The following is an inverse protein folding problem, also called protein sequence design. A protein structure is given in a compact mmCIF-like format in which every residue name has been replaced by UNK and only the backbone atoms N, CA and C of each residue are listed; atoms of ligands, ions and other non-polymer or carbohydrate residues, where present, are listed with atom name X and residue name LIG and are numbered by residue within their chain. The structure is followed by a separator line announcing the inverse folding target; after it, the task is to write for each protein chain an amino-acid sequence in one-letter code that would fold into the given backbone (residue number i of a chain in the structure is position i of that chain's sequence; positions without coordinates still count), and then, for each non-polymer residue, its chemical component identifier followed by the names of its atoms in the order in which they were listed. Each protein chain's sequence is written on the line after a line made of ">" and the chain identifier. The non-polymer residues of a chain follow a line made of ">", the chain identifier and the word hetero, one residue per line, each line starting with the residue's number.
data_IF_906663921926
#
_entry.id   IF_906663921926
#
_cell.length_a   1.000
_cell.length_b   1.000
_cell.length_c   1.000
_cell.angle_alpha   90.00
_cell.angle_beta   90.00
_cell.angle_gamma   90.00
#
_symmetry.space_group_name_H-M   'P 1'
#
loop_
_entity.id
_entity.type
_entity.pdbx_description
1 polymer ?
#
# COMPACT_ATOMS: atom_id res chain seq x y z
N UNK A 1 1.37 3.69 -10.82
CA UNK A 1 1.45 4.86 -11.04
C UNK A 1 3.21 4.53 -9.96
N UNK A 2 4.45 5.21 -10.27
CA UNK A 2 5.13 5.54 -9.46
C UNK A 2 4.97 6.92 -8.65
N UNK A 3 5.15 7.18 -6.84
CA UNK A 3 4.49 8.30 -6.52
C UNK A 3 6.35 8.83 -7.06
N UNK A 4 6.08 10.15 -7.34
CA UNK A 4 7.09 10.48 -7.49
C UNK A 4 7.98 11.14 -6.58
N UNK A 5 9.76 11.13 -6.39
CA UNK A 5 10.31 11.40 -4.87
C UNK A 5 9.84 12.90 -4.83
N UNK A 6 9.27 13.77 -5.91
CA UNK A 6 9.19 15.02 -5.65
C UNK A 6 7.52 15.52 -4.97
N UNK A 7 7.06 14.18 -5.46
CA UNK A 7 5.60 14.38 -4.56
C UNK A 7 5.94 13.78 -2.82
N UNK A 8 6.99 13.18 -2.93
CA UNK A 8 6.91 12.75 -1.26
C UNK A 8 7.97 13.75 -0.77
N UNK A 9 8.82 14.36 -1.31
CA UNK A 9 9.39 15.76 -0.61
C UNK A 9 8.90 17.42 -0.31
N UNK A 10 7.78 17.11 -1.58
CA UNK A 10 7.15 18.12 -1.13
C UNK A 10 5.39 18.15 -0.41
N UNK A 11 5.59 17.00 0.38
CA UNK A 11 4.32 16.76 1.51
C UNK A 11 4.56 16.49 2.72
N UNK A 12 5.95 17.18 3.28
CA UNK A 12 6.35 17.48 4.45
C UNK A 12 4.83 18.60 5.16
N UNK A 13 3.50 18.42 4.93
CA UNK A 13 2.82 18.86 5.77
C UNK A 13 1.02 17.91 5.43
N UNK A 14 1.42 16.80 5.92
CA UNK A 14 0.66 15.56 5.64
C UNK A 14 0.13 15.83 7.43
N UNK A 15 -1.34 15.96 6.62
CA UNK A 15 -2.46 16.58 7.70
C UNK A 15 -3.12 15.38 9.44
N UNK A 16 -2.14 14.13 8.79
CA UNK A 16 -2.74 13.29 9.90
C UNK A 16 -4.03 12.17 8.77
N UNK A 17 -5.16 12.09 9.92
CA UNK A 17 -5.98 11.14 9.73
C UNK A 17 -6.58 12.03 8.86
N UNK A 18 -6.93 11.12 7.36
CA UNK A 18 -7.86 12.18 6.78
C UNK A 18 -9.66 11.49 6.44
N UNK A 19 -10.04 12.59 6.37
CA UNK A 19 -11.92 12.30 5.97
C UNK A 19 -12.11 11.20 4.72
N UNK A 20 -13.14 10.58 4.78
CA UNK A 20 -14.03 9.65 3.40
C UNK A 20 -13.76 10.75 2.40
N UNK A 21 -14.28 11.65 2.36
CA UNK A 21 -14.49 12.71 1.64
C UNK A 21 -12.98 13.25 0.74
N UNK A 22 -11.92 13.24 1.01
CA UNK A 22 -10.68 13.48 1.17
C UNK A 22 -10.19 12.46 0.08
N UNK A 23 -10.16 11.37 0.75
CA UNK A 23 -9.99 10.01 0.69
C UNK A 23 -10.47 9.77 -0.90
N UNK A 24 -12.26 10.05 -0.94
CA UNK A 24 -13.01 9.99 -2.32
C UNK A 24 -12.40 10.64 -3.59
N UNK A 25 -12.02 12.07 -2.90
CA UNK A 25 -11.63 12.82 -3.60
C UNK A 25 -10.03 12.32 -4.78
N UNK A 26 -9.12 12.23 -3.45
CA UNK A 26 -7.39 11.73 -4.30
C UNK A 26 -7.98 10.25 -5.15
N UNK A 27 -9.44 9.53 -4.98
CA UNK A 27 -9.27 8.62 -6.27
C UNK A 27 -9.75 9.00 -7.66
N UNK A 28 -9.96 10.76 -7.67
CA UNK A 28 -9.77 11.20 -9.25
C UNK A 28 -9.16 11.91 -9.55
N UNK A 29 -7.93 10.66 -9.69
CA UNK A 29 -6.48 10.86 -10.44
C UNK A 29 -6.58 10.44 -11.84
N UNK A 30 -5.70 10.50 -11.99
CA UNK A 30 -5.33 9.72 -13.75
C UNK A 30 -4.68 8.40 -13.78
N UNK A 31 -5.45 7.72 -12.89
CA UNK A 31 -5.43 6.28 -12.84
C UNK A 31 -5.96 5.81 -13.88
N UNK A 32 -5.55 4.72 -14.69
CA UNK A 32 -6.30 4.21 -15.66
C UNK A 32 -6.73 3.06 -15.12
N UNK A 33 -8.01 2.90 -15.79
CA UNK A 33 -8.54 1.33 -14.83
C UNK A 33 -9.83 1.45 -15.86
N UNK A 34 -9.98 0.31 -16.03
CA UNK A 34 -10.75 -0.69 -17.39
C UNK A 34 -11.19 -2.10 -16.75
N UNK A 35 -12.91 -2.06 -16.91
CA UNK A 35 -13.29 -2.98 -16.72
C UNK A 35 -14.46 -3.77 -17.54
N UNK A 36 -14.18 -5.21 -17.78
CA UNK A 36 -15.16 -5.72 -18.82
C UNK A 36 -15.08 -4.77 -20.33
N UNK A 37 -13.80 -4.46 -21.12
CA UNK A 37 -13.13 -3.70 -21.75
C UNK A 37 -13.73 -2.32 -22.09
N UNK A 38 -14.07 -1.88 -21.10
CA UNK A 38 -14.23 -0.06 -20.82
C UNK A 38 -13.60 0.28 -20.26
N UNK A 39 -12.79 1.59 -20.65
CA UNK A 39 -12.23 2.88 -19.62
C UNK A 39 -13.22 3.20 -18.32
N UNK A 40 -12.79 3.10 -17.49
CA UNK A 40 -13.54 3.86 -15.97
C UNK A 40 -13.38 5.39 -15.96
N UNK A 41 -14.28 6.09 -16.51
CA UNK A 41 -14.01 7.57 -15.80
C UNK A 41 -13.56 8.06 -14.57
N UNK A 42 -14.39 7.40 -13.65
CA UNK A 42 -14.48 7.74 -12.32
C UNK A 42 -14.88 6.56 -11.69
N UNK A 43 -13.50 6.07 -10.56
CA UNK A 43 -14.21 4.93 -9.80
C UNK A 43 -14.97 4.93 -8.41
N UNK A 44 -15.11 6.03 -8.29
CA UNK A 44 -16.10 6.87 -6.70
C UNK A 44 -17.66 6.80 -7.74
N UNK A 45 -17.99 6.86 -9.05
CA UNK A 45 -19.02 6.14 -9.50
C UNK A 45 -19.67 5.59 -10.44
N UNK A 46 -18.26 4.62 -10.75
CA UNK A 46 -18.76 2.98 -11.28
C UNK A 46 -19.31 2.07 -10.32
N UNK A 47 -20.37 1.51 -11.04
CA UNK A 47 -21.54 0.90 -10.34
C UNK A 47 -20.88 -0.74 -9.40
N UNK A 48 -19.34 -1.18 -9.94
CA UNK A 48 -19.17 -2.38 -9.58
C UNK A 48 -17.57 -2.16 -8.26
N UNK A 49 -17.67 -0.55 -8.39
CA UNK A 49 -16.13 0.02 -8.04
C UNK A 49 -17.03 0.93 -6.50
N UNK A 50 -17.50 1.85 -6.90
CA UNK A 50 -18.58 2.97 -5.67
C UNK A 50 -18.94 2.77 -4.57
N UNK A 51 -19.79 1.46 -4.68
CA UNK A 51 -19.62 1.38 -2.87
C UNK A 51 -18.60 0.73 -2.29
N UNK A 52 -17.78 0.18 -2.58
CA UNK A 52 -16.38 -0.71 -1.75
C UNK A 52 -15.88 1.34 -1.47
N UNK A 53 -15.69 1.84 -2.40
CA UNK A 53 -15.05 3.36 -2.56
C UNK A 53 -15.64 4.11 -1.33
N UNK A 54 -16.95 4.09 -1.41
CA UNK A 54 -17.78 4.63 -0.07
C UNK A 54 -17.59 3.93 0.74
N UNK A 55 -17.46 2.31 1.02
CA UNK A 55 -17.14 2.35 2.49
C UNK A 55 -15.98 2.34 2.97
N UNK A 56 -14.74 2.42 2.16
CA UNK A 56 -13.57 2.39 2.87
C UNK A 56 -13.49 4.32 3.65
N UNK A 57 -14.03 5.27 2.18
CA UNK A 57 -14.55 6.71 2.80
C UNK A 57 -15.18 6.49 4.28
N UNK A 58 -16.03 5.86 4.60
CA UNK A 58 -16.50 5.69 5.96
C UNK A 58 -15.95 5.42 6.65
N UNK A 59 -14.51 4.22 6.86
CA UNK A 59 -14.18 3.68 7.40
C UNK A 59 -13.06 5.11 8.10
N UNK A 60 -12.47 6.06 7.07
CA UNK A 60 -11.83 7.27 7.41
C UNK A 60 -12.26 7.89 8.09
N UNK A 61 -13.47 8.19 7.74
CA UNK A 61 -14.57 9.11 8.77
C UNK A 61 -14.60 8.89 10.21
N UNK A 62 -14.95 7.58 10.37
CA UNK A 62 -14.71 6.90 11.63
C UNK A 62 -14.30 6.95 12.82
N UNK A 63 -12.61 7.21 11.90
CA UNK A 63 -11.34 7.66 12.57
C UNK A 63 -11.52 9.17 13.69
N UNK A 64 -12.41 10.06 13.07
CA UNK A 64 -12.75 11.44 13.74
C UNK A 64 -14.16 10.89 14.44
N UNK A 65 -14.75 10.59 14.96
CA UNK A 65 -15.94 10.14 15.92
C UNK A 65 -15.02 9.91 16.75
N UNK A 66 -15.62 10.60 18.01
CA UNK A 66 -15.43 10.56 19.59
C UNK A 66 -15.11 9.27 20.38
N UNK A 67 -16.28 8.94 20.00
CA UNK A 67 -16.07 7.01 20.56
C UNK A 67 -14.79 6.39 19.82
N UNK A 68 -14.78 6.50 18.96
CA UNK A 68 -13.36 5.71 18.26
C UNK A 68 -12.14 6.15 17.83
N UNK A 69 -11.62 7.84 17.69
CA UNK A 69 -10.57 8.36 17.50
C UNK A 69 -9.43 7.67 18.31
N UNK A 70 -9.40 7.76 19.68
CA UNK A 70 -8.68 7.23 20.43
C UNK A 70 -8.43 6.02 20.42
N UNK A 71 -9.76 4.91 19.86
CA UNK A 71 -8.99 3.72 19.64
C UNK A 71 -8.42 3.22 18.73
N UNK A 72 -8.63 3.89 17.59
CA UNK A 72 -8.21 3.58 16.51
C UNK A 72 -7.16 4.47 15.79
N UNK A 73 -6.82 5.64 16.41
CA UNK A 73 -5.51 6.43 15.84
C UNK A 73 -4.97 6.72 17.23
N UNK A 74 -3.50 7.20 16.89
CA UNK A 74 -2.93 7.53 18.01
C UNK A 74 -1.92 8.89 17.58
N UNK A 75 -1.83 9.64 18.50
CA UNK A 75 -0.61 11.00 18.27
C UNK A 75 0.86 10.81 18.35
N UNK A 76 0.98 11.00 17.02
CA UNK A 76 2.75 10.55 16.94
C UNK A 76 4.00 11.53 17.43
N UNK A 77 5.09 11.35 17.73
CA UNK A 77 6.01 11.98 17.99
C UNK A 77 6.05 13.47 17.27
N UNK A 78 5.85 13.66 16.23
CA UNK A 78 5.67 14.59 15.34
C UNK A 78 4.58 15.29 15.61
N UNK A 79 3.52 15.18 16.21
CA UNK A 79 2.53 15.73 16.60
C UNK A 79 1.42 15.47 15.53
N UNK A 80 1.07 14.39 14.32
CA UNK A 80 0.18 13.87 13.59
C UNK A 80 -0.08 13.15 14.11
N UNK A 81 -2.04 12.96 13.78
CA UNK A 81 -2.80 12.12 14.47
C UNK A 81 -2.92 11.39 13.28
N UNK A 82 -2.59 9.82 13.51
CA UNK A 82 -2.38 8.96 12.38
C UNK A 82 -2.93 7.49 12.79
N UNK A 83 -3.14 6.68 11.73
CA UNK A 83 -4.15 5.48 12.14
C UNK A 83 -3.28 4.31 12.99
N UNK A 84 -4.04 3.81 13.67
CA UNK A 84 -3.22 2.77 14.88
C UNK A 84 -2.39 1.92 14.10
N UNK A 85 -2.70 1.61 12.41
CA UNK A 85 -1.95 0.40 12.05
C UNK A 85 -0.56 0.98 11.90
N UNK A 86 -0.28 2.26 11.91
CA UNK A 86 1.19 2.87 11.90
C UNK A 86 1.72 2.53 12.87
N UNK A 87 0.96 2.47 14.11
CA UNK A 87 2.33 2.56 15.38
C UNK A 87 3.10 1.57 15.60
N UNK A 88 4.49 2.25 15.61
CA UNK A 88 5.17 1.13 15.68
C UNK A 88 5.20 0.54 17.15
N UNK A 89 4.62 -0.88 17.46
CA UNK A 89 5.05 -1.24 19.14
C UNK A 89 6.12 -1.35 19.90
N UNK A 90 6.26 -0.73 21.18
CA UNK A 90 7.53 -0.26 22.01
C UNK A 90 7.23 -1.24 22.99
N UNK A 91 5.80 -2.07 23.24
CA UNK A 91 5.84 -2.73 24.84
C UNK A 91 5.09 -3.27 24.21
N UNK A 92 4.37 -4.41 25.42
CA UNK A 92 3.15 -4.96 25.14
C UNK A 92 1.92 -4.50 25.44
N UNK A 93 1.51 -3.35 25.67
CA UNK A 93 0.78 -2.54 25.68
C UNK A 93 0.36 -2.49 24.10
N UNK A 94 1.42 -1.53 23.94
CA UNK A 94 1.43 -0.95 22.56
C UNK A 94 0.12 -2.40 21.34
N UNK A 95 0.95 -3.23 21.60
CA UNK A 95 0.58 -4.27 20.95
C UNK A 95 -1.35 -4.71 21.18
N UNK A 96 -1.51 -4.60 22.22
CA UNK A 96 -3.17 -4.70 22.96
C UNK A 96 -4.16 -3.26 22.31
N UNK A 97 -3.26 -2.37 22.41
CA UNK A 97 -3.89 -1.19 22.18
C UNK A 97 -4.13 -1.33 20.19
N UNK A 98 -3.17 -1.57 20.02
CA UNK A 98 -3.14 -2.23 18.19
C UNK A 98 -4.08 -3.23 17.51
N UNK A 99 -4.22 -4.54 18.60
CA UNK A 99 -5.43 -5.51 18.83
C UNK A 99 -6.43 -5.09 18.34
N UNK A 100 -6.88 -4.22 19.19
CA UNK A 100 -8.28 -3.06 19.98
C UNK A 100 -8.70 -2.62 19.15
N UNK A 101 -7.95 -1.64 18.34
CA UNK A 101 -7.92 -0.71 16.88
C UNK A 101 -8.14 -1.83 15.79
N UNK A 102 -7.84 -2.91 15.44
CA UNK A 102 -7.59 -4.62 14.75
C UNK A 102 -9.32 -4.72 14.97
N UNK A 103 -9.97 -4.73 16.22
CA UNK A 103 -11.21 -5.66 16.38
C UNK A 103 -12.28 -4.31 15.67
N UNK A 104 -12.08 -3.36 16.26
CA UNK A 104 -13.37 -1.95 15.92
C UNK A 104 -13.21 -1.99 14.65
N UNK A 105 -12.18 -1.95 13.24
CA UNK A 105 -12.02 -2.43 12.28
C UNK A 105 -12.74 -3.73 11.62
N UNK A 106 -12.54 -4.75 12.17
CA UNK A 106 -13.15 -6.07 11.88
C UNK A 106 -14.80 -5.85 12.13
N UNK A 107 -15.03 -5.20 13.49
CA UNK A 107 -16.46 -5.12 13.92
C UNK A 107 -17.09 -4.26 12.64
N UNK A 108 -16.82 -3.21 12.29
CA UNK A 108 -17.02 -2.10 10.97
C UNK A 108 -17.09 -2.75 9.44
N UNK A 109 -16.29 -3.51 9.71
CA UNK A 109 -16.35 -4.80 8.26
C UNK A 109 -17.25 -5.97 8.38
N UNK A 110 -17.99 -6.33 9.64
CA UNK A 110 -18.21 -7.65 9.58
C UNK A 110 -17.34 -8.93 9.41
N UNK A 111 -15.94 -8.26 9.65
CA UNK A 111 -15.28 -9.32 9.36
C UNK A 111 -14.69 -9.73 7.93
N UNK A 112 -15.08 -8.72 7.32
CA UNK A 112 -15.10 -8.43 5.35
C UNK A 112 -13.79 -8.02 5.09
N UNK A 113 -13.34 -6.96 5.68
CA UNK A 113 -12.45 -5.78 5.53
C UNK A 113 -10.71 -6.64 5.90
N UNK A 114 -10.10 -7.30 4.93
CA UNK A 114 -8.85 -7.90 5.49
C UNK A 114 -7.68 -7.27 4.65
N UNK A 115 -7.62 -6.01 4.25
CA UNK A 115 -6.50 -5.77 3.40
C UNK A 115 -6.24 -4.11 3.97
N UNK A 116 -6.88 -3.34 4.72
CA UNK A 116 -6.40 -2.51 4.52
C UNK A 116 -7.45 -1.82 5.70
N UNK A 117 -6.81 -1.21 7.06
CA UNK A 117 -5.91 -0.61 6.96
C UNK A 117 -4.90 -1.28 7.39
N UNK A 118 -5.18 -2.98 8.32
CA UNK A 118 -4.36 -3.06 9.41
C UNK A 118 -3.02 -3.72 8.66
N UNK A 119 -3.47 -4.43 7.36
CA UNK A 119 -2.53 -5.59 6.50
C UNK A 119 -1.07 -4.88 5.67
N UNK A 120 -1.21 -3.90 5.25
CA UNK A 120 0.31 -3.30 4.33
C UNK A 120 0.42 -2.10 5.08
N UNK A 121 0.07 -1.35 5.87
CA UNK A 121 -0.06 -0.42 7.02
C UNK A 121 1.15 -0.77 7.75
N UNK A 122 0.41 -1.73 8.54
CA UNK A 122 1.25 -2.91 9.34
C UNK A 122 2.45 -3.21 8.77
N UNK A 123 2.65 -3.81 7.78
CA UNK A 123 3.65 -4.63 6.92
C UNK A 123 4.77 -2.95 6.82
N UNK A 124 4.07 -2.28 6.05
CA UNK A 124 4.64 -0.87 5.85
C UNK A 124 5.66 -0.42 7.25
N UNK A 125 4.77 -0.09 7.97
CA UNK A 125 5.41 0.22 9.75
C UNK A 125 6.66 -0.82 10.17
N UNK A 126 6.70 -2.34 9.65
CA UNK A 126 7.62 -3.32 10.19
C UNK A 126 8.58 -2.97 9.64
N UNK A 127 8.36 -2.98 7.99
CA UNK A 127 9.76 -2.48 7.74
C UNK A 127 10.59 -1.49 7.84
N UNK A 128 10.15 -0.02 8.19
CA UNK A 128 10.21 0.76 8.22
C UNK A 128 10.88 1.14 10.10
N UNK A 129 10.41 -0.13 10.40
CA UNK A 129 10.99 0.23 12.49
C UNK A 129 12.18 -1.16 11.83
N UNK A 130 13.09 -1.78 11.10
CA UNK A 130 14.31 -2.38 10.85
C UNK A 130 14.93 -1.98 9.56
N UNK A 131 14.95 -0.92 9.29
CA UNK A 131 16.16 -0.13 8.55
C UNK A 131 17.24 -0.69 7.91
N UNK A 132 17.98 -1.33 8.96
CA UNK A 132 19.40 -1.70 9.36
C UNK A 132 18.96 -3.50 8.39
N UNK A 133 17.64 -3.69 8.49
CA UNK A 133 17.65 -5.13 7.99
C UNK A 133 17.56 -4.86 6.55
N UNK A 134 16.43 -3.86 6.00
CA UNK A 134 16.80 -3.54 4.98
C UNK A 134 18.29 -2.82 3.96
N UNK A 135 18.85 -2.20 4.72
CA UNK A 135 20.20 -1.79 4.15
C UNK A 135 21.07 -3.08 3.90
N UNK A 136 21.39 -3.78 4.72
CA UNK A 136 22.23 -5.27 4.72
C UNK A 136 21.85 -6.24 3.46
N UNK A 137 20.25 -6.39 2.88
CA UNK A 137 19.52 -7.24 2.01
C UNK A 137 20.25 -6.64 0.66
N UNK A 138 20.40 -5.63 0.68
CA UNK A 138 21.06 -4.69 -0.22
C UNK A 138 22.29 -4.83 -0.71
N UNK A 139 22.62 -6.30 -1.61
CA UNK A 139 23.95 -6.20 -2.01
C UNK A 139 24.65 -5.19 -2.86
N UNK A 140 24.82 -3.84 -2.45
CA UNK A 140 25.34 -2.80 -3.20
C UNK A 140 25.55 -1.23 -2.61
N UNK A 141 26.02 -0.27 -3.50
CA UNK A 141 25.99 0.60 -3.02
C UNK A 141 24.86 1.36 -2.99
N UNK A 142 24.12 0.99 -2.27
CA UNK A 142 22.28 1.63 -1.87
C UNK A 142 21.41 1.35 -1.13
N UNK A 143 22.37 0.34 -0.16
CA UNK A 143 21.14 -0.12 0.80
C UNK A 143 20.45 0.93 1.93
N UNK A 144 21.34 2.13 1.98
CA UNK A 144 21.39 3.10 3.01
C UNK A 144 20.63 3.43 2.39
N UNK A 145 20.15 3.91 0.96
CA UNK A 145 19.24 4.72 0.14
C UNK A 145 17.76 4.23 -0.24
N UNK A 146 17.69 2.47 0.08
CA UNK A 146 16.55 1.62 0.12
C UNK A 146 16.16 2.07 1.53
N UNK A 147 16.80 1.85 2.26
CA UNK A 147 16.58 1.89 3.94
C UNK A 147 15.44 3.33 4.25
N UNK A 148 16.34 4.52 3.52
CA UNK A 148 15.68 5.59 3.73
C UNK A 148 14.80 5.87 3.07
N UNK A 149 14.93 5.72 1.34
CA UNK A 149 13.55 5.49 1.15
C UNK A 149 11.83 4.77 1.50
N UNK A 150 12.41 3.53 2.41
CA UNK A 150 11.50 2.98 3.13
C UNK A 150 10.80 3.83 4.32
N UNK A 151 11.59 4.73 5.03
CA UNK A 151 10.99 5.02 5.85
C UNK A 151 10.73 6.77 5.70
N UNK A 152 11.03 7.27 4.24
CA UNK A 152 10.52 8.34 3.79
C UNK A 152 8.92 7.90 3.12
N UNK A 153 8.95 6.54 2.96
CA UNK A 153 7.83 6.48 2.37
C UNK A 153 6.64 5.83 3.27
N UNK A 154 7.15 5.43 4.53
CA UNK A 154 6.39 5.41 5.63
C UNK A 154 5.72 6.84 6.39
N UNK A 155 6.92 7.43 6.37
CA UNK A 155 6.08 8.82 6.83
C UNK A 155 5.38 9.25 6.17
N UNK A 156 5.79 9.30 4.72
CA UNK A 156 4.44 9.80 3.75
C UNK A 156 3.06 9.02 3.94
N UNK A 157 3.23 7.84 3.94
CA UNK A 157 1.74 7.04 4.15
C UNK A 157 1.35 7.42 5.66
N UNK A 158 1.75 7.32 6.51
CA UNK A 158 1.30 7.68 7.96
C UNK A 158 0.95 8.71 8.55
N UNK A 159 1.57 10.27 7.81
CA UNK A 159 0.97 11.47 8.00
C UNK A 159 -0.24 11.52 6.43
N UNK A 160 -0.22 10.75 5.98
CA UNK A 160 -1.04 11.45 5.09
C UNK A 160 -2.60 10.69 4.97
N UNK A 161 -2.56 9.21 5.67
CA UNK A 161 -3.38 8.08 6.08
C UNK A 161 -4.05 7.57 4.54
N UNK A 162 -2.57 6.78 3.74
CA UNK A 162 -3.02 6.36 2.84
C UNK A 162 -3.44 5.12 2.60
N UNK A 163 -4.35 4.42 1.88
CA UNK A 163 -5.15 3.13 1.41
C UNK A 163 -3.81 2.25 0.57
N UNK A 164 -3.14 1.52 0.90
CA UNK A 164 -2.53 0.92 0.44
C UNK A 164 -2.61 -0.19 0.03
N UNK A 165 -2.61 -1.01 -0.64
CA UNK A 165 -2.64 -2.88 -1.33
C UNK A 165 -1.39 -3.41 -1.88
N UNK A 166 -1.50 -4.47 -2.52
CA UNK A 166 -0.36 -5.31 -2.33
C UNK A 166 -0.63 -6.13 -3.82
N UNK A 167 0.30 -6.57 -4.98
CA UNK A 167 0.05 -7.28 -5.88
C UNK A 167 0.99 -8.48 -5.60
N UNK A 168 0.69 -9.93 -5.92
CA UNK A 168 2.04 -10.77 -5.31
C UNK A 168 2.21 -11.54 -6.44
N UNK A 169 1.07 -12.26 -7.30
CA UNK A 169 1.10 -13.08 -8.46
C UNK A 169 1.24 -12.98 -10.36
N UNK A 170 2.25 -13.74 -10.38
CA UNK A 170 2.13 -13.74 -11.49
C UNK A 170 0.93 -14.05 -12.34
N UNK A 171 0.84 -13.69 -13.81
CA UNK A 171 0.16 -14.26 -14.50
C UNK A 171 0.25 -15.48 -14.77
N UNK A 172 -0.96 -16.76 -14.74
CA UNK A 172 -0.91 -18.02 -15.07
C UNK A 172 -1.32 -18.26 -16.61
N UNK A 173 -0.14 -18.40 -17.34
CA UNK A 173 -0.10 -19.04 -19.00
C UNK A 173 -0.88 -20.48 -18.79
N UNK A 174 -0.96 -20.91 -20.08
CA UNK A 174 -1.74 -22.37 -19.96
C UNK A 174 -0.68 -23.04 -19.85
N UNK A 175 -0.84 -24.16 -18.92
CA UNK A 175 0.14 -25.12 -18.21
C UNK A 175 0.93 -26.01 -19.68
N UNK A 176 0.29 -26.28 -20.18
CA UNK A 176 0.09 -26.94 -21.50
C UNK A 176 1.38 -26.09 -22.46
N UNK A 177 1.21 -25.02 -22.38
CA UNK A 177 2.37 -23.83 -23.22
C UNK A 177 3.72 -23.86 -22.37
N UNK A 178 3.91 -23.70 -21.07
CA UNK A 178 4.76 -23.60 -19.91
C UNK A 178 5.84 -24.82 -19.99
N UNK A 179 4.87 -25.75 -20.41
CA UNK A 179 5.16 -27.18 -20.59
C UNK A 179 6.57 -27.52 -22.09
N UNK A 180 5.91 -26.17 -23.31
CA UNK A 180 6.38 -26.58 -24.05
C UNK A 180 7.80 -25.44 -24.11
N UNK A 181 8.27 -24.49 -23.49
CA UNK A 181 9.09 -24.27 -22.95
C UNK A 181 9.05 -23.07 -24.04
N UNK A 182 7.84 -22.60 -24.10
CA UNK A 182 7.26 -21.35 -24.61
C UNK A 182 6.70 -20.24 -24.25
N UNK A 183 6.94 -20.75 -22.88
CA UNK A 183 6.49 -19.61 -21.68
C UNK A 183 7.41 -18.02 -22.00
N UNK A 184 6.82 -17.12 -22.30
CA UNK A 184 7.30 -16.03 -22.31
C UNK A 184 7.21 -15.41 -20.77
N UNK A 185 8.65 -15.53 -19.82
CA UNK A 185 8.61 -14.57 -18.73
C UNK A 185 8.53 -13.06 -19.30
N UNK A 186 8.61 -12.63 -19.78
CA UNK A 186 7.89 -11.27 -20.77
C UNK A 186 6.74 -10.77 -20.28
N UNK A 187 5.69 -11.59 -19.74
CA UNK A 187 4.54 -11.27 -19.40
C UNK A 187 4.18 -10.86 -17.78
N UNK A 188 5.48 -11.37 -16.99
CA UNK A 188 5.32 -11.12 -15.84
C UNK A 188 5.99 -9.73 -15.35
N UNK A 189 5.66 -8.61 -14.81
CA UNK A 189 5.69 -7.95 -14.19
C UNK A 189 7.59 -7.83 -13.98
N UNK A 190 8.56 -7.00 -14.69
CA UNK A 190 9.76 -6.55 -14.69
C UNK A 190 10.46 -5.29 -15.15
N UNK A 191 11.71 -5.02 -14.15
CA UNK A 191 12.40 -3.55 -14.42
C UNK A 191 12.78 -4.05 -15.69
N UNK A 192 12.94 -3.15 -16.97
CA UNK A 192 13.07 -2.73 -18.01
C UNK A 192 13.59 -1.97 -18.59
N UNK A 193 14.32 -0.86 -17.63
CA UNK A 193 15.67 0.31 -17.48
C UNK A 193 15.23 0.97 -15.96
N UNK A 194 16.40 1.00 -15.18
CA UNK A 194 16.66 1.70 -14.43
C UNK A 194 16.98 3.42 -14.93
N UNK A 195 17.13 3.95 -13.74
CA UNK A 195 16.99 5.70 -14.44
C UNK A 195 17.41 6.59 -12.94
N UNK A 196 17.83 7.64 -13.52
CA UNK A 196 18.14 8.29 -11.95
C UNK A 196 16.94 8.52 -11.10
N UNK A 197 16.01 8.65 -11.61
CA UNK A 197 14.87 9.19 -11.08
C UNK A 197 13.57 7.37 -10.67
N UNK A 198 14.23 6.62 -10.69
CA UNK A 198 13.67 5.23 -9.94
C UNK A 198 13.75 4.26 -11.04
N UNK A 199 12.81 2.98 -10.96
CA UNK A 199 13.01 2.20 -12.06
C UNK A 199 11.77 2.29 -12.76
N UNK A 200 11.96 1.86 -14.68
CA UNK A 200 10.36 1.48 -15.42
C UNK A 200 10.53 -0.06 -15.36
N UNK A 201 9.22 -0.39 -15.67
CA UNK A 201 8.80 -1.89 -15.24
C UNK A 201 7.57 -1.77 -16.17
N UNK A 202 7.85 -3.30 -16.83
CA UNK A 202 6.87 -3.71 -18.19
C UNK A 202 6.25 -4.98 -17.29
N UNK A 203 4.80 -5.46 -18.01
CA UNK A 203 4.50 -6.13 -17.71
C UNK A 203 3.38 -6.58 -16.56
N UNK A 204 2.59 -7.67 -16.23
CA UNK A 204 1.19 -7.71 -15.57
C UNK A 204 1.49 -8.33 -14.20
N UNK A 205 1.07 -8.05 -13.19
CA UNK A 205 0.72 -8.51 -11.95
C UNK A 205 -0.79 -8.72 -11.44
N UNK A 206 -0.99 -9.96 -11.02
CA UNK A 206 -2.71 -9.78 -10.82
C UNK A 206 -3.03 -9.61 -9.09
N UNK A 207 -4.24 -9.93 -8.60
CA UNK A 207 -4.75 -9.81 -7.55
C UNK A 207 -4.35 -8.90 -6.47
N UNK A 208 -4.11 -7.87 -7.16
CA UNK A 208 -4.73 -6.38 -6.37
C UNK A 208 -5.89 -6.23 -5.98
N UNK A 209 -5.90 -6.72 -4.73
CA UNK A 209 -7.32 -6.47 -3.63
C UNK A 209 -7.50 -4.81 -3.56
N UNK A 210 -8.42 -4.32 -4.03
CA UNK A 210 -8.58 -2.74 -3.80
C UNK A 210 -7.62 -1.97 -5.43
N UNK A 211 -7.78 -2.52 -5.91
CA UNK A 211 -6.13 -1.83 -6.73
C UNK A 211 -6.51 -0.70 -7.34
N UNK A 212 -7.81 -0.58 -7.54
CA UNK A 212 -8.36 0.37 -8.52
C UNK A 212 -8.95 1.71 -7.26
N UNK A 213 -9.13 1.43 -6.08
CA UNK A 213 -9.38 1.92 -5.02
C UNK A 213 -7.56 2.79 -3.66
N UNK A 214 -6.86 1.94 -4.02
CA UNK A 214 -5.74 2.15 -3.58
C UNK A 214 -5.00 3.39 -3.95
N UNK A 215 -4.31 4.46 -3.13
CA UNK A 215 -3.41 5.28 -3.11
C UNK A 215 -1.74 4.75 -3.47
N UNK A 216 -1.77 3.54 -3.28
CA UNK A 216 -0.27 2.82 -3.64
C UNK A 216 -0.65 1.43 -3.61
N UNK A 217 0.05 0.55 -4.97
CA UNK A 217 0.17 -1.12 -4.62
C UNK A 217 1.49 -1.08 -4.75
N UNK A 218 2.05 -1.56 -3.92
CA UNK A 218 3.39 -2.60 -3.51
C UNK A 218 3.47 -3.96 -4.24
N UNK A 219 4.16 -4.16 -5.06
CA UNK A 219 4.38 -5.40 -5.75
C UNK A 219 5.94 -5.76 -5.84
N UNK A 220 6.17 -6.99 -5.97
CA UNK A 220 7.81 -7.48 -5.56
C UNK A 220 7.68 -7.70 -7.77
N UNK A 221 8.79 -6.96 -8.16
CA UNK A 221 9.32 -7.59 -9.56
C UNK A 221 10.07 -8.65 -9.23
N UNK A 222 10.29 -9.64 -9.74
CA UNK A 222 10.93 -11.05 -9.62
C UNK A 222 11.98 -10.65 -11.21
N UNK A 223 13.22 -9.79 -10.39
CA UNK A 223 14.78 -10.34 -11.02
C UNK A 223 15.64 -10.52 -9.30
N UNK A 224 14.86 -11.49 -9.02
CA UNK A 224 15.92 -12.59 -7.55
C UNK A 224 16.29 -12.79 -8.55
N UNK A 225 17.58 -13.03 -9.28
CA UNK A 225 18.89 -14.18 -9.25
C UNK A 225 18.28 -14.84 -8.16
N UNK A 226 17.87 -16.03 -8.47
CA UNK A 226 17.58 -17.64 -7.48
C UNK A 226 18.56 -17.57 -6.83
N UNK A 227 18.20 -16.32 -5.66
CA UNK A 227 19.24 -16.56 -4.24
C UNK A 227 18.60 -17.26 -3.28
N UNK A 228 17.63 -18.09 -3.54
CA UNK A 228 16.63 -18.94 -2.43
C UNK A 228 16.71 -20.42 -3.46
N UNK A 229 18.30 -20.71 -3.62
CA UNK A 229 18.91 -22.07 -3.32
C UNK A 229 19.66 -22.59 -2.52
N UNK A 230 19.33 -22.67 -1.37
CA UNK A 230 19.19 -23.46 -0.35
C UNK A 230 18.29 -24.31 0.48
#
# INVERSE_FOLDING_TARGET
>A
MAVNQQEISQSESGTGIRTGQQYLDGLRDNREIWTLGKRVADVTSEPGMSRGAATLGNFLDRQHGDQYRDAVTYVADDGHRCAMAYKTPKSAEDVKVRGKAYYEWAKWSNGMFGRTPDYKNASLMAFASAPEFLAQGSKGPGGDVMAQNMIDFYNYARTNDRVLTHTLVNPTFNHAQAASGKFSEKVALQVVKETDDGIIVNGARLLATLGPLSDAVSYTHLTLPTICSV
#
